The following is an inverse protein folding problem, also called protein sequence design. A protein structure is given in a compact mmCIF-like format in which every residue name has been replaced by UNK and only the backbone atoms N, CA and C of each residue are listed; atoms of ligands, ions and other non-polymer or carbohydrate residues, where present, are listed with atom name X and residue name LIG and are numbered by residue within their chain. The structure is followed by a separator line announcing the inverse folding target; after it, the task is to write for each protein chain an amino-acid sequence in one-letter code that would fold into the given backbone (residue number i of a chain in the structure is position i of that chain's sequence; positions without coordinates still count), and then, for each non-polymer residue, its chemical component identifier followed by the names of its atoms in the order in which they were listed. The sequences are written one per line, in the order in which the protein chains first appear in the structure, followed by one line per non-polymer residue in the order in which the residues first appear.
data_IF_914813703367
#
_entry.id   IF_914813703367
#
_cell.length_a   1.000
_cell.length_b   1.000
_cell.length_c   1.000
_cell.angle_alpha   90.00
_cell.angle_beta   90.00
_cell.angle_gamma   90.00
#
_symmetry.space_group_name_H-M   'P 1'
#
loop_
_entity.id
_entity.type
_entity.pdbx_description
1 polymer ?
#
# COMPACT_ATOMS: atom_id res chain seq x y z
N UNK A 1 2.96 17.96 13.03
CA UNK A 1 2.52 17.25 12.37
C UNK A 1 1.36 18.20 10.93
N UNK A 2 1.26 18.22 9.99
CA UNK A 2 0.13 18.03 9.13
C UNK A 2 -0.51 17.38 8.62
N UNK A 3 -2.28 17.18 9.33
CA UNK A 3 -2.78 15.90 8.74
C UNK A 3 -3.82 16.70 7.39
N UNK A 4 -4.15 15.66 6.71
CA UNK A 4 -5.53 15.75 5.16
C UNK A 4 -6.39 14.50 5.72
N UNK A 5 -7.72 14.81 4.83
CA UNK A 5 -8.29 13.28 4.43
C UNK A 5 -7.55 12.60 3.33
N UNK A 6 -7.52 11.33 3.58
CA UNK A 6 -7.42 10.61 2.64
C UNK A 6 -8.27 10.51 1.72
N UNK A 7 -8.43 11.35 0.53
CA UNK A 7 -9.66 11.36 -0.13
C UNK A 7 -10.49 11.43 0.04
N UNK A 8 -11.56 10.83 -0.73
CA UNK A 8 -13.21 10.97 -0.54
C UNK A 8 -13.53 9.99 0.59
N UNK A 9 -12.42 10.17 1.92
CA UNK A 9 -13.07 10.01 3.17
C UNK A 9 -13.03 10.18 4.20
N UNK A 10 -13.31 9.83 5.07
CA UNK A 10 -13.18 10.47 6.53
C UNK A 10 -11.80 10.65 7.27
N UNK A 11 -10.70 9.67 6.95
CA UNK A 11 -9.90 8.86 7.35
C UNK A 11 -8.96 10.55 7.39
N UNK A 12 -8.39 10.86 8.86
CA UNK A 12 -7.31 11.88 8.55
C UNK A 12 -5.81 10.88 8.77
N UNK A 13 -5.02 11.67 8.14
CA UNK A 13 -3.43 10.99 7.54
C UNK A 13 -2.70 12.04 8.04
N UNK A 14 -1.56 11.46 8.71
CA UNK A 14 -0.41 12.96 8.17
C UNK A 14 0.07 12.77 6.81
N UNK A 15 0.14 13.80 6.68
CA UNK A 15 1.24 14.28 5.24
C UNK A 15 2.41 13.33 4.86
N UNK A 16 3.10 12.89 5.76
CA UNK A 16 4.32 11.92 5.68
C UNK A 16 3.79 10.93 6.38
N UNK A 17 3.86 9.83 5.40
CA UNK A 17 3.41 8.43 6.07
C UNK A 17 5.21 7.56 6.11
N UNK A 18 4.93 6.61 7.36
CA UNK A 18 6.38 5.59 7.08
C UNK A 18 5.79 4.46 5.79
N UNK A 19 6.75 4.47 5.31
CA UNK A 19 7.53 3.24 4.42
C UNK A 19 7.54 1.87 4.88
N UNK A 20 7.66 1.07 5.01
CA UNK A 20 7.73 0.01 5.44
C UNK A 20 9.00 -1.55 4.86
N UNK A 21 9.02 -0.88 3.24
CA UNK A 21 9.92 -1.67 2.64
C UNK A 21 10.99 -1.97 3.41
N UNK A 22 11.62 -1.47 3.49
CA UNK A 22 13.24 -1.58 4.74
C UNK A 22 12.87 -2.67 5.43
N UNK A 23 11.74 -2.66 6.56
CA UNK A 23 11.64 -3.56 7.46
C UNK A 23 11.24 -5.39 6.77
N UNK A 24 11.27 -5.56 5.92
CA UNK A 24 11.34 -6.86 5.19
C UNK A 24 12.17 -7.25 5.25
N UNK A 25 13.55 -6.69 4.75
CA UNK A 25 14.89 -7.06 5.16
C UNK A 25 15.35 -7.30 3.37
N UNK A 26 15.79 -8.81 3.18
CA UNK A 26 16.00 -9.44 2.39
C UNK A 26 16.97 -8.63 1.34
N UNK A 27 17.12 -9.46 0.34
CA UNK A 27 18.47 -8.62 -0.78
C UNK A 27 18.06 -7.43 -1.46
N UNK A 28 17.14 -6.84 -1.25
CA UNK A 28 16.97 -5.36 -2.20
C UNK A 28 17.75 -4.01 -0.90
N UNK A 29 17.65 -4.06 0.39
CA UNK A 29 17.71 -3.10 1.37
C UNK A 29 18.49 -2.96 2.22
N UNK A 30 19.29 -4.81 2.84
CA UNK A 30 19.86 -4.98 3.69
C UNK A 30 20.16 -6.37 3.77
N UNK A 31 21.93 -6.82 4.33
CA UNK A 31 21.91 -8.48 4.96
C UNK A 31 21.38 -8.38 6.08
N UNK A 32 21.05 -7.97 7.06
CA UNK A 32 20.55 -8.07 7.93
C UNK A 32 18.97 -7.79 8.15
N UNK A 33 18.01 -8.62 9.13
CA UNK A 33 17.11 -8.72 9.16
C UNK A 33 16.43 -7.94 10.39
N UNK A 34 15.54 -7.58 9.79
CA UNK A 34 14.69 -6.43 10.61
C UNK A 34 14.26 -7.63 11.88
N UNK A 35 13.97 -6.71 13.28
CA UNK A 35 13.26 -6.84 14.16
C UNK A 35 12.21 -6.46 14.84
N UNK A 36 11.57 -7.01 16.00
CA UNK A 36 9.93 -6.53 16.61
C UNK A 36 10.39 -5.48 16.79
N UNK A 37 11.71 -5.37 17.42
CA UNK A 37 11.99 -3.99 18.47
C UNK A 37 12.40 -3.20 17.19
N UNK A 38 12.85 -3.03 16.00
CA UNK A 38 13.07 -2.35 14.99
C UNK A 38 11.86 -1.49 14.97
N UNK A 39 10.75 -2.26 14.23
CA UNK A 39 9.30 -2.22 14.31
C UNK A 39 8.88 -1.26 14.82
N UNK A 40 8.89 -1.38 16.64
CA UNK A 40 8.14 -0.95 18.02
C UNK A 40 8.86 0.29 17.68
N UNK A 41 10.24 1.21 17.38
CA UNK A 41 10.75 2.31 17.70
C UNK A 41 10.41 2.74 16.38
N UNK A 42 9.99 2.36 15.26
CA UNK A 42 9.89 3.25 14.45
C UNK A 42 8.30 3.45 14.74
N UNK A 43 7.94 3.03 14.86
CA UNK A 43 6.15 3.58 15.57
C UNK A 43 6.28 4.29 16.67
N UNK A 44 7.52 4.43 17.50
CA UNK A 44 7.25 4.96 18.57
C UNK A 44 8.17 6.62 18.10
N UNK A 45 9.05 6.70 16.96
CA UNK A 45 9.47 8.13 16.21
C UNK A 45 8.40 8.13 15.50
N UNK A 46 7.34 7.77 15.07
CA UNK A 46 6.18 7.93 14.37
C UNK A 46 5.07 8.58 14.99
N UNK A 47 4.85 8.06 16.48
CA UNK A 47 4.23 8.68 17.21
C UNK A 47 4.53 10.07 18.02
N UNK A 48 6.01 9.98 18.22
CA UNK A 48 6.32 11.12 18.86
C UNK A 48 6.13 12.78 17.65
N UNK A 49 6.57 12.09 16.51
CA UNK A 49 6.38 13.29 15.46
C UNK A 49 5.01 13.51 14.89
N UNK A 50 4.25 12.70 15.36
CA UNK A 50 2.50 12.97 14.91
C UNK A 50 2.15 12.35 13.50
N UNK A 51 3.18 11.37 13.14
CA UNK A 51 3.24 10.78 11.95
C UNK A 51 2.06 9.26 12.40
N UNK A 52 1.04 9.09 11.66
CA UNK A 52 0.12 7.94 11.97
C UNK A 52 -0.26 7.18 10.62
N UNK A 53 0.79 7.42 9.46
CA UNK A 53 0.09 7.15 8.56
C UNK A 53 1.15 5.88 8.12
N UNK A 54 0.76 4.84 7.90
CA UNK A 54 1.99 3.48 7.86
C UNK A 54 1.69 2.78 6.55
N UNK A 55 2.41 2.69 5.63
CA UNK A 55 2.69 2.07 4.55
C UNK A 55 3.37 0.84 4.69
N UNK A 56 2.91 -0.48 3.89
CA UNK A 56 3.55 -1.72 3.75
C UNK A 56 2.85 -2.57 2.59
N UNK A 57 3.57 -3.42 2.41
CA UNK A 57 2.84 -4.28 1.43
C UNK A 57 3.03 -6.07 1.79
N UNK A 58 2.44 -7.06 1.11
CA UNK A 58 2.75 -8.50 1.77
C UNK A 58 3.66 -9.05 0.74
N UNK A 59 4.55 -8.30 0.22
CA UNK A 59 5.91 -8.81 -0.78
C UNK A 59 6.82 -8.01 -0.23
N UNK A 60 6.73 -7.02 0.88
CA UNK A 60 7.98 -6.81 1.68
C UNK A 60 8.64 -7.86 2.55
N UNK A 61 9.46 -8.48 1.88
CA UNK A 61 10.00 -9.61 2.49
C UNK A 61 9.32 -10.59 2.44
N UNK A 62 8.65 -11.05 1.86
CA UNK A 62 7.30 -11.84 1.48
C UNK A 62 6.55 -12.53 2.96
N UNK A 63 6.17 -10.87 3.20
CA UNK A 63 5.21 -10.91 4.61
C UNK A 63 5.69 -10.38 6.21
N UNK A 64 7.36 -10.60 5.73
CA UNK A 64 7.88 -10.12 7.03
C UNK A 64 7.44 -8.83 8.02
N UNK A 65 7.42 -7.65 6.49
CA UNK A 65 7.04 -6.69 7.38
C UNK A 65 5.67 -6.45 7.66
N UNK A 66 4.77 -7.01 7.37
CA UNK A 66 3.14 -7.27 7.92
C UNK A 66 3.25 -7.74 9.37
N UNK A 67 3.89 -8.55 9.26
CA UNK A 67 4.19 -9.78 10.85
C UNK A 67 5.13 -8.93 11.53
N UNK A 68 6.31 -8.43 10.99
CA UNK A 68 6.89 -7.44 12.43
C UNK A 68 6.00 -6.30 12.70
N UNK A 69 5.29 -5.72 11.66
CA UNK A 69 4.28 -4.35 12.09
C UNK A 69 3.09 -4.68 12.58
N UNK A 70 2.58 -6.41 12.32
CA UNK A 70 1.88 -6.72 13.35
C UNK A 70 1.82 -6.79 15.27
N UNK A 71 3.01 -7.32 15.43
CA UNK A 71 3.60 -7.83 16.61
C UNK A 71 4.16 -5.99 16.96
N UNK A 72 3.97 -5.38 16.54
CA UNK A 72 4.55 -3.83 17.04
C UNK A 72 2.96 -2.97 17.36
N UNK A 73 2.41 -3.11 16.49
CA UNK A 73 1.47 -2.65 16.54
C UNK A 73 0.23 -3.06 17.79
N UNK A 74 0.64 -4.29 18.51
CA UNK A 74 -0.46 -5.09 19.78
C UNK A 74 -0.45 -3.83 20.60
N UNK A 75 -1.90 -3.35 21.00
CA UNK A 75 -2.25 -2.92 21.93
C UNK A 75 -1.94 -1.43 21.85
N UNK A 76 -1.87 -1.23 20.46
CA UNK A 76 -1.94 0.60 19.80
C UNK A 76 -2.31 0.70 18.21
N UNK A 77 -2.90 -0.34 18.24
CA UNK A 77 -3.23 -0.38 16.53
C UNK A 77 -4.01 0.63 16.55
N UNK A 78 -5.26 0.93 17.01
CA UNK A 78 -5.79 2.53 16.89
C UNK A 78 -5.05 4.06 16.63
N UNK A 79 -3.61 3.83 17.18
CA UNK A 79 -3.08 5.14 16.95
C UNK A 79 -2.83 5.39 15.53
N UNK A 80 -2.63 4.21 14.72
CA UNK A 80 -2.02 4.26 13.47
C UNK A 80 -3.05 4.33 12.24
N UNK A 81 -3.36 4.34 11.24
CA UNK A 81 -3.78 4.37 9.80
C UNK A 81 -2.89 3.61 9.48
N UNK A 82 -3.30 2.02 9.27
CA UNK A 82 -2.43 1.50 8.20
C UNK A 82 -3.04 0.88 6.66
N UNK A 83 -1.90 1.14 5.90
CA UNK A 83 -2.12 0.83 4.49
C UNK A 83 -1.23 -0.14 3.89
N UNK A 84 -1.72 -1.66 3.53
CA UNK A 84 -1.22 -2.81 2.67
C UNK A 84 -1.74 -2.71 1.45
N UNK A 85 -0.95 -3.77 0.35
CA UNK A 85 -1.58 -4.13 -0.54
C UNK A 85 -2.04 -5.49 -1.00
N UNK A 86 -2.47 -5.54 -2.27
CA UNK A 86 -3.10 -6.62 -2.53
C UNK A 86 -2.37 -6.49 -4.74
N UNK A 87 -3.22 -7.76 -4.75
CA UNK A 87 -2.88 -8.35 -6.23
C UNK A 87 -1.27 -8.73 -6.52
N UNK A 88 0.03 -8.54 -5.59
CA UNK A 88 1.30 -9.67 -6.13
C UNK A 88 1.31 -10.32 -4.60
N UNK A 89 0.99 -11.70 -5.27
CA UNK A 89 1.41 -12.54 -4.38
C UNK A 89 2.43 -13.97 -4.71
N UNK A 90 2.44 -15.02 -4.11
CA UNK A 90 3.36 -15.86 -4.45
C UNK A 90 3.25 -17.53 -4.17
N UNK A 91 1.55 -17.25 -3.96
CA UNK A 91 0.94 -18.40 -3.87
C UNK A 91 0.78 -19.69 -4.92
N UNK A 92 1.43 -19.03 -5.80
CA UNK A 92 1.04 -20.35 -7.21
C UNK A 92 -0.01 -20.23 -7.35
N UNK A 93 -1.32 -19.78 -7.58
CA UNK A 93 -2.87 -20.08 -7.57
C UNK A 93 -3.43 -18.92 -9.28
N UNK A 94 -2.36 -18.94 -9.92
CA UNK A 94 -2.99 -17.95 -11.12
C UNK A 94 -2.25 -16.73 -10.89
N UNK A 95 -2.37 -16.07 -12.13
CA UNK A 95 -1.94 -14.37 -12.27
C UNK A 95 -0.97 -14.59 -13.34
N UNK A 96 -0.75 -13.49 -13.74
CA UNK A 96 0.39 -12.96 -14.41
C UNK A 96 1.73 -13.08 -13.84
N UNK A 97 2.81 -14.04 -14.22
CA UNK A 97 4.16 -13.89 -14.02
C UNK A 97 4.51 -12.46 -13.61
N UNK A 98 4.81 -11.84 -12.68
CA UNK A 98 5.39 -10.57 -12.28
C UNK A 98 7.09 -10.39 -12.23
N UNK A 99 7.82 -11.17 -11.37
CA UNK A 99 9.09 -11.04 -11.26
C UNK A 99 9.13 -12.78 -10.24
N UNK A 100 10.66 -13.23 -10.30
CA UNK A 100 10.94 -13.98 -9.34
C UNK A 100 12.50 -12.97 -8.15
N UNK A 101 12.53 -13.49 -6.90
CA UNK A 101 13.08 -13.29 -5.85
C UNK A 101 12.97 -14.12 -4.72
N UNK A 102 14.17 -14.23 -4.37
CA UNK A 102 14.50 -15.05 -2.55
C UNK A 102 13.73 -16.49 -2.88
N UNK A 103 14.07 -16.64 -3.79
CA UNK A 103 13.57 -18.51 -4.28
C UNK A 103 11.77 -18.33 -4.42
N UNK A 104 10.98 -16.71 -4.29
CA UNK A 104 9.16 -17.37 -4.60
C UNK A 104 9.42 -16.43 -5.94
N UNK A 105 8.11 -17.15 -6.93
CA UNK A 105 7.88 -16.66 -7.77
C UNK A 105 6.48 -15.59 -7.46
N UNK A 106 6.96 -14.18 -7.94
CA UNK A 106 5.32 -13.22 -7.36
C UNK A 106 4.57 -13.49 -8.79
N UNK A 107 3.18 -13.56 -8.37
CA UNK A 107 2.42 -13.03 -9.49
C UNK A 107 1.88 -11.86 -9.16
N UNK A 108 1.17 -11.50 -10.16
CA UNK A 108 0.35 -10.00 -10.22
C UNK A 108 -1.25 -10.87 -10.38
N UNK A 109 -2.31 -10.91 -9.69
CA UNK A 109 -4.04 -10.95 -9.77
C UNK A 109 -4.77 -10.67 -9.61
N UNK A 110 -4.93 -9.81 -9.96
CA UNK A 110 -6.58 -8.86 -9.75
C UNK A 110 -7.57 -9.29 -9.60
N UNK A 111 -7.93 -10.58 -9.93
CA UNK A 111 -8.98 -11.17 -9.74
C UNK A 111 -9.80 -11.04 -8.32
N UNK A 112 -11.35 -11.49 -8.47
CA UNK A 112 -11.78 -11.22 -7.02
C UNK A 112 -11.21 -12.26 -6.13
N UNK A 113 -11.24 -13.74 -6.05
CA UNK A 113 -10.89 -14.39 -5.69
C UNK A 113 -9.20 -14.09 -4.63
N UNK A 114 -8.01 -13.92 -5.71
CA UNK A 114 -7.31 -13.37 -5.55
C UNK A 114 -6.86 -12.09 -4.21
N UNK A 115 -7.30 -11.09 -4.88
CA UNK A 115 -7.65 -9.83 -3.70
C UNK A 115 -8.46 -9.98 -2.65
N UNK A 116 -9.17 -10.93 -2.75
CA UNK A 116 -9.94 -11.28 -0.63
C UNK A 116 -9.08 -12.35 -0.42
N UNK A 117 -8.17 -12.79 -0.71
CA UNK A 117 -7.82 -13.85 0.34
C UNK A 117 -5.74 -13.25 0.31
N UNK A 118 -5.52 -12.24 -0.76
CA UNK A 118 -4.84 -11.17 -0.16
C UNK A 118 -4.94 -10.44 1.17
N UNK A 119 -6.07 -9.85 0.91
CA UNK A 119 -6.83 -9.22 2.11
C UNK A 119 -6.96 -10.03 3.27
N UNK A 120 -7.20 -11.25 3.38
CA UNK A 120 -7.61 -12.14 4.69
C UNK A 120 -5.71 -12.72 5.14
N UNK A 121 -5.23 -13.02 4.04
CA UNK A 121 -3.58 -13.20 4.23
C UNK A 121 -2.88 -11.98 5.20
N UNK A 122 -3.31 -10.90 4.83
CA UNK A 122 -2.56 -9.68 5.25
C UNK A 122 -3.30 -9.34 6.75
N UNK A 123 -4.36 -9.33 6.87
CA UNK A 123 -5.11 -9.61 8.22
C UNK A 123 -4.74 -10.03 9.64
N UNK A 124 -4.38 -11.43 8.62
CA UNK A 124 -4.01 -12.89 9.71
C UNK A 124 -2.41 -12.37 9.93
N UNK A 125 -1.28 -11.68 9.06
CA UNK A 125 -0.12 -11.75 9.00
C UNK A 125 0.03 -10.52 10.56
N UNK A 126 -0.82 -9.64 10.15
CA UNK A 126 -0.58 -8.26 11.13
C UNK A 126 -1.90 -8.25 12.55
N UNK A 127 -2.99 -9.37 12.50
CA UNK A 127 -3.53 -9.73 13.76
C UNK A 127 -4.38 -8.78 14.33
N UNK A 128 -4.80 -8.35 13.02
CA UNK A 128 -5.89 -6.89 12.94
C UNK A 128 -7.41 -7.46 12.30
N UNK A 129 -8.10 -7.04 12.96
CA UNK A 129 -9.49 -7.50 12.10
C UNK A 129 -9.88 -6.51 10.92
N UNK A 130 -8.75 -5.41 10.53
CA UNK A 130 -9.46 -4.50 9.60
C UNK A 130 -8.19 -3.47 9.19
N UNK A 131 -8.09 -3.64 8.06
CA UNK A 131 -7.16 -2.26 7.33
C UNK A 131 -7.77 -0.93 6.86
N UNK A 132 -7.20 0.29 7.39
CA UNK A 132 -7.68 1.23 6.89
C UNK A 132 -7.51 1.40 5.72
N UNK A 133 -6.77 0.84 4.88
CA UNK A 133 -6.84 1.30 3.04
C UNK A 133 -5.99 -0.01 2.78
N UNK A 134 -6.51 -0.37 1.68
CA UNK A 134 -6.23 -1.38 0.71
C UNK A 134 -5.69 -0.96 -0.62
N UNK A 135 -4.20 -0.78 -0.85
CA UNK A 135 -3.86 -0.42 -2.51
C UNK A 135 -3.38 -1.91 -3.54
N UNK A 136 -4.28 -1.66 -4.58
CA UNK A 136 -3.81 -2.46 -5.46
C UNK A 136 -2.31 -2.41 -6.02
N UNK A 137 -1.51 -3.00 -6.00
CA UNK A 137 0.04 -2.76 -6.07
C UNK A 137 0.53 -2.66 -7.32
N UNK A 138 0.01 -3.14 -8.49
CA UNK A 138 -0.27 -3.08 -9.83
C UNK A 138 -1.08 -3.49 -10.16
N UNK A 139 -1.63 -2.65 -11.05
CA UNK A 139 -3.01 -2.87 -11.88
C UNK A 139 -2.61 -4.01 -13.17
N UNK A 140 -3.44 -5.57 -13.09
CA UNK A 140 -2.99 -6.16 -13.95
C UNK A 140 -4.25 -5.81 -15.19
N UNK A 141 -3.86 -5.55 -16.31
CA UNK A 141 -5.11 -5.45 -17.58
C UNK A 141 -5.12 -6.57 -18.48
N UNK A 142 -5.20 -7.77 -17.82
CA UNK A 142 -5.36 -8.89 -18.23
C UNK A 142 -6.84 -9.45 -17.25
N UNK A 143 -7.67 -8.98 -16.36
CA UNK A 143 -8.64 -9.41 -15.65
C UNK A 143 -9.40 -7.63 -15.78
N UNK A 144 -10.47 -7.87 -15.83
CA UNK A 144 -11.45 -6.96 -15.67
C UNK A 144 -11.88 -6.19 -14.67
N UNK A 145 -11.63 -5.26 -14.52
CA UNK A 145 -11.34 -3.98 -13.90
C UNK A 145 -12.46 -3.96 -12.88
N UNK A 146 -14.37 -4.23 -13.33
CA UNK A 146 -15.30 -4.10 -12.68
C UNK A 146 -15.29 -5.62 -11.46
N UNK A 147 -14.57 -6.73 -11.60
CA UNK A 147 -13.94 -7.68 -10.83
C UNK A 147 -13.31 -7.58 -9.54
N UNK A 148 -12.44 -6.64 -9.88
CA UNK A 148 -11.17 -6.33 -9.02
C UNK A 148 -12.12 -5.42 -7.84
N UNK A 149 -12.87 -4.42 -8.85
CA UNK A 149 -14.01 -3.03 -8.22
C UNK A 149 -15.03 -3.92 -7.06
N UNK A 150 -15.52 -4.38 -7.95
CA UNK A 150 -16.67 -5.46 -6.93
C UNK A 150 -16.28 -6.02 -5.27
N UNK A 151 -14.82 -6.90 -5.84
CA UNK A 151 -14.46 -7.46 -4.48
C UNK A 151 -13.90 -6.32 -3.47
N UNK A 152 -13.38 -4.75 -3.49
CA UNK A 152 -12.97 -4.35 -3.00
C UNK A 152 -14.07 -3.53 -1.95
N UNK A 153 -15.20 -3.68 -2.79
CA UNK A 153 -16.61 -3.07 -2.77
C UNK A 153 -16.80 -3.61 -1.57
N UNK A 154 -17.21 -4.94 -1.59
CA UNK A 154 -17.02 -6.20 -0.71
C UNK A 154 -16.37 -6.61 0.50
N UNK A 155 -15.23 -6.18 0.42
CA UNK A 155 -14.29 -6.11 1.21
C UNK A 155 -14.78 -4.75 2.53
N UNK A 156 -15.00 -3.77 1.67
CA UNK A 156 -15.70 -2.31 2.62
C UNK A 156 -16.98 -2.77 3.48
N UNK A 157 -17.86 -3.47 2.10
CA UNK A 157 -19.14 -3.67 3.18
C UNK A 157 -18.95 -4.61 4.26
N UNK A 158 -17.64 -5.68 4.21
CA UNK A 158 -17.65 -6.64 5.23
C UNK A 158 -16.95 -5.92 6.72
N UNK A 159 -16.41 -5.06 6.30
CA UNK A 159 -15.50 -4.14 7.77
C UNK A 159 -14.52 -4.36 7.44
N UNK A 160 -13.57 -5.47 6.69
CA UNK A 160 -12.29 -5.77 6.49
C UNK A 160 -11.27 -4.55 6.02
N UNK A 161 -11.89 -3.54 5.28
CA UNK A 161 -11.60 -2.48 5.08
C UNK A 161 -12.08 -0.97 5.29
N UNK A 162 -11.28 0.00 4.59
CA UNK A 162 -12.19 1.39 5.01
C UNK A 162 -12.02 1.82 3.85
N UNK A 163 -10.88 1.68 3.11
CA UNK A 163 -10.98 2.58 1.52
C UNK A 163 -9.89 1.51 0.77
N UNK A 164 -9.93 1.81 -0.19
CA UNK A 164 -9.04 1.42 -1.16
C UNK A 164 -8.60 2.05 -2.27
N UNK A 165 -7.34 1.76 -2.98
CA UNK A 165 -6.63 2.34 -3.65
C UNK A 165 -6.03 1.95 -4.89
N UNK A 166 -5.37 2.61 -5.65
CA UNK A 166 -4.00 2.23 -7.18
C UNK A 166 -2.98 2.76 -6.99
N UNK A 167 -1.61 2.01 -7.36
CA UNK A 167 -0.50 2.08 -6.99
C UNK A 167 0.21 1.48 -8.26
N UNK A 168 1.43 2.18 -9.16
CA UNK A 168 2.19 1.75 -9.90
C UNK A 168 0.88 1.43 -11.52
N UNK A 169 -0.06 2.83 -11.55
CA UNK A 169 -1.01 2.88 -12.29
C UNK A 169 -0.60 3.61 -13.53
N UNK A 170 -1.20 4.12 -14.26
CA UNK A 170 -1.72 5.13 -15.40
C UNK A 170 -3.08 5.64 -14.61
N UNK A 171 -3.11 6.96 -15.58
CA UNK A 171 -3.97 8.12 -15.38
C UNK A 171 -5.44 7.34 -15.78
N UNK A 172 -5.25 6.48 -17.12
CA UNK A 172 -6.37 5.73 -17.37
C UNK A 172 -7.25 4.51 -16.67
N UNK A 173 -6.19 4.15 -15.86
CA UNK A 173 -6.52 3.01 -14.67
C UNK A 173 -7.31 3.61 -13.49
N UNK A 174 -7.10 4.97 -13.07
CA UNK A 174 -7.81 5.54 -12.17
C UNK A 174 -9.16 5.88 -12.70
N UNK A 175 -8.95 6.39 -14.14
CA UNK A 175 -10.70 6.85 -14.55
C UNK A 175 -11.51 5.67 -14.41
N UNK A 176 -10.66 4.16 -15.48
CA UNK A 176 -11.40 3.04 -15.73
C UNK A 176 -11.65 2.44 -14.08
N UNK A 177 -11.36 2.90 -13.04
CA UNK A 177 -11.52 2.25 -11.67
C UNK A 177 -12.76 3.04 -11.12
N UNK A 178 -12.57 3.95 -11.51
CA UNK A 178 -13.79 5.10 -10.80
C UNK A 178 -15.14 4.66 -11.71
N UNK A 179 -15.40 4.72 -13.15
CA UNK A 179 -16.34 4.20 -14.01
C UNK A 179 -16.91 3.04 -13.94
N UNK A 180 -15.85 2.23 -13.33
CA UNK A 180 -16.81 1.15 -12.97
C UNK A 180 -17.24 0.81 -11.64
N UNK A 181 -17.80 2.27 -10.72
CA UNK A 181 -18.25 2.47 -9.59
C UNK A 181 -17.46 2.36 -8.56
N UNK A 182 -16.12 2.38 -8.57
CA UNK A 182 -15.09 2.27 -7.62
C UNK A 182 -15.08 3.76 -7.14
N UNK A 183 -14.55 3.62 -5.59
CA UNK A 183 -14.44 4.40 -4.61
C UNK A 183 -12.90 4.91 -4.05
N UNK A 184 -11.93 5.14 -5.57
CA UNK A 184 -10.58 5.05 -5.19
C UNK A 184 -10.16 6.59 -4.39
N UNK A 185 -9.72 6.63 -3.28
CA UNK A 185 -9.49 7.45 -2.51
C UNK A 185 -7.90 7.66 -2.29
N UNK A 186 -6.85 6.78 -2.94
CA UNK A 186 -5.65 7.22 -3.03
C UNK A 186 -4.92 6.60 -4.42
N UNK A 187 -3.61 7.13 -4.87
CA UNK A 187 -3.13 6.78 -5.98
C UNK A 187 -2.03 6.54 -5.48
N UNK A 188 -1.09 5.84 -5.31
CA UNK A 188 0.37 5.90 -5.05
C UNK A 188 1.43 5.34 -6.20
N UNK A 189 2.01 6.71 -6.28
CA UNK A 189 2.91 6.64 -7.67
C UNK A 189 4.05 6.94 -7.64
N UNK A 190 5.09 6.50 -8.19
CA UNK A 190 6.46 7.04 -8.21
C UNK A 190 6.78 8.32 -8.95
N UNK A 191 7.23 9.48 -7.86
CA UNK A 191 7.05 11.03 -7.82
C UNK A 191 8.30 11.29 -7.10
N UNK A 192 8.89 11.98 -7.77
CA UNK A 192 10.33 13.20 -6.78
C UNK A 192 10.31 14.45 -7.89
N UNK A 193 11.23 15.27 -7.54
CA UNK A 193 11.56 16.55 -7.87
C UNK A 193 12.64 16.13 -9.58
N UNK A 194 12.96 14.79 -9.55
CA UNK A 194 13.94 14.62 -10.87
C UNK A 194 13.20 13.62 -11.61
N UNK A 195 11.67 13.29 -11.08
CA UNK A 195 11.18 12.01 -11.44
C UNK A 195 9.52 12.54 -11.74
N UNK A 196 9.49 13.33 -12.24
CA UNK A 196 7.79 13.68 -12.18
C UNK A 196 6.59 14.18 -13.00
N UNK A 197 7.14 12.86 -14.20
CA UNK A 197 6.99 12.35 -15.31
C UNK A 197 5.60 12.12 -15.55
N UNK A 198 4.00 11.90 -14.39
CA UNK A 198 3.02 11.15 -14.43
C UNK A 198 2.12 12.70 -13.74
N UNK A 199 2.97 13.52 -12.84
CA UNK A 199 2.06 14.11 -11.99
C UNK A 199 1.21 15.02 -12.63
N UNK A 200 1.07 15.91 -13.69
CA UNK A 200 0.03 16.79 -13.69
C UNK A 200 -1.41 16.14 -14.45
N UNK A 201 -1.10 15.03 -14.84
CA UNK A 201 -2.30 13.93 -15.07
C UNK A 201 -2.90 13.47 -14.46
N UNK A 202 -2.02 13.17 -13.32
CA UNK A 202 -2.98 12.55 -12.00
C UNK A 202 -3.27 13.59 -11.10
N UNK A 203 -2.92 14.82 -10.88
CA UNK A 203 -3.35 15.96 -10.24
C UNK A 203 -4.43 16.67 -10.64
N UNK A 204 -5.15 16.50 -12.06
CA UNK A 204 -6.36 16.83 -12.73
C UNK A 204 -7.56 15.66 -11.92
N UNK A 205 -6.73 14.27 -12.35
CA UNK A 205 -7.67 13.71 -12.15
C UNK A 205 -8.37 13.27 -10.56
N UNK A 206 -7.25 13.61 -9.58
CA UNK A 206 -7.27 13.43 -7.98
C UNK A 206 -8.17 14.66 -7.62
N UNK A 207 -7.89 15.62 -8.70
CA UNK A 207 -8.92 16.69 -8.03
C UNK A 207 -10.30 16.16 -8.31
N UNK A 208 -10.46 15.86 -9.85
CA UNK A 208 -11.75 15.14 -9.90
C UNK A 208 -12.32 14.58 -9.25
N UNK A 209 -12.06 13.44 -8.55
CA UNK A 209 -12.21 12.36 -8.48
C UNK A 209 -12.27 12.57 -6.69
N UNK A 210 -11.72 13.96 -5.71
CA UNK A 210 -11.22 13.68 -4.53
C UNK A 210 -10.36 12.41 -4.31
N UNK A 211 -9.62 12.18 -4.70
CA UNK A 211 -8.15 11.56 -4.65
C UNK A 211 -6.86 12.14 -4.29
N UNK A 212 -6.08 11.28 -3.08
CA UNK A 212 -4.95 12.00 -2.68
C UNK A 212 -4.12 10.74 -3.77
N UNK A 213 -2.86 11.82 -3.91
CA UNK A 213 -1.44 11.74 -4.50
C UNK A 213 -0.42 11.36 -3.62
N UNK A 214 -0.43 9.94 -3.82
CA UNK A 214 0.44 9.81 -2.59
C UNK A 214 1.69 9.25 -3.53
N UNK A 215 3.10 10.03 -3.01
CA UNK A 215 4.59 9.33 -3.55
C UNK A 215 5.16 8.78 -2.68
N UNK A 216 5.96 8.25 -3.49
CA UNK A 216 7.07 6.81 -3.28
C UNK A 216 7.89 7.53 -3.91
N UNK A 217 9.11 6.81 -3.11
CA UNK A 217 10.39 6.99 -3.89
C UNK A 217 10.54 8.99 -3.83
N UNK A 218 10.27 9.23 -3.17
CA UNK A 218 10.47 10.75 -3.42
C UNK A 218 12.39 11.66 -3.24
N UNK A 219 12.84 10.36 -2.58
CA UNK A 219 14.59 10.85 -2.09
C UNK A 219 15.26 10.17 -2.89
N UNK A 220 14.73 9.56 -4.10
CA UNK A 220 15.85 9.04 -5.26
C UNK A 220 16.66 7.91 -4.81
N UNK A 221 16.03 6.84 -3.40
CA UNK A 221 16.73 5.85 -2.93
C UNK A 221 18.01 6.53 -2.32
N UNK A 222 18.11 8.06 -1.94
CA UNK A 222 19.30 8.52 -0.89
C UNK A 222 20.25 9.58 -2.01
N UNK A 223 19.88 9.30 -3.24
CA UNK A 223 20.25 10.72 -4.07
C UNK A 223 20.28 12.03 -4.13
N UNK A 224 19.17 12.48 -3.19
CA UNK A 224 18.62 13.83 -2.84
C UNK A 224 18.73 13.92 -1.49
N UNK A 225 19.48 13.15 -0.81
CA UNK A 225 19.85 12.95 0.63
C UNK A 225 21.27 13.25 0.37
N UNK A 226 21.51 14.57 1.77
CA UNK A 226 23.28 14.54 2.16
C UNK A 226 24.15 13.45 2.16
N UNK A 227 25.53 13.06 1.77
CA UNK A 227 25.59 12.15 2.24
C UNK A 227 26.20 12.37 4.00
N UNK A 228 26.06 11.46 4.86
CA UNK A 228 25.96 11.04 6.05
C UNK A 228 27.53 10.75 6.22
#
# INVERSE_FOLDING_TARGET
MKFQKLGNTDIDVSVVALGTWGLGGGSVWTDKDSTVEDAKRLLDVCHEYGVNYIDTAPVYGTGVSEELLGKALKGRREDFILQTKCSLNWRNEGGNFHYERDGYTVNNDTRAAAVKKDVEDSLRRMGTDYLDSIIVHYVCGSFPVEETVGALEDLVREGKIRTYGLSNSQPADLAAYQEAGGRISVVQEFFSILSPFHGREYFELCKKYNTVFQTYGVLEEGFLTSPV
#
